data_IF_882812368751
#
_entry.id   IF_882812368751
#
_cell.length_a   1.000
_cell.length_b   1.000
_cell.length_c   1.000
_cell.angle_alpha   90.00
_cell.angle_beta   90.00
_cell.angle_gamma   90.00
#
_symmetry.space_group_name_H-M   'P 1'
#
loop_
_entity.id
_entity.type
_entity.pdbx_description
1 polymer ?
#
# COMPACT_ATOMS: atom_id res chain seq x y z
N UNK A 1 21.99 -17.62 -3.61
CA UNK A 1 22.55 -16.36 -3.16
C UNK A 1 21.78 -15.80 -2.20
N UNK A 2 22.43 -15.48 -1.44
CA UNK A 2 22.03 -14.08 -1.12
C UNK A 2 22.02 -12.43 -1.24
N UNK A 3 20.95 -12.41 -1.95
CA UNK A 3 20.53 -10.85 -1.92
C UNK A 3 20.38 -9.70 -1.19
N UNK A 4 21.72 -8.86 -1.10
CA UNK A 4 21.74 -8.09 -0.02
C UNK A 4 20.81 -6.66 0.12
N UNK A 5 20.05 -6.49 0.59
CA UNK A 5 18.78 -4.95 0.64
C UNK A 5 19.10 -4.66 1.42
N UNK A 6 18.74 -3.18 1.79
CA UNK A 6 18.63 -2.56 2.77
C UNK A 6 18.11 -2.72 4.31
N UNK A 7 19.19 -2.47 5.20
CA UNK A 7 18.35 -3.12 6.29
C UNK A 7 17.34 -3.05 7.62
N UNK A 8 16.98 -1.27 6.98
CA UNK A 8 16.07 -0.86 7.67
C UNK A 8 14.70 -0.13 6.60
N UNK A 9 13.99 -0.28 7.07
CA UNK A 9 12.75 0.65 6.23
C UNK A 9 12.10 2.21 7.12
N UNK A 10 12.04 3.19 7.17
CA UNK A 10 11.63 4.00 7.86
C UNK A 10 9.88 3.44 8.46
N UNK A 11 9.21 2.71 7.19
CA UNK A 11 8.24 2.70 7.39
C UNK A 11 7.74 1.58 8.38
N UNK A 12 7.20 1.71 9.79
CA UNK A 12 7.08 0.87 10.89
C UNK A 12 5.55 -0.05 10.39
N UNK A 13 4.31 0.65 9.50
CA UNK A 13 3.32 -0.08 9.59
C UNK A 13 2.97 -1.01 8.67
N UNK A 14 4.57 -1.23 7.71
CA UNK A 14 4.82 -2.45 6.76
C UNK A 14 5.28 -3.61 7.96
N UNK A 15 4.31 -4.40 8.51
CA UNK A 15 4.73 -5.51 9.57
C UNK A 15 5.13 -6.61 8.88
N UNK A 16 4.37 -7.05 8.07
CA UNK A 16 4.80 -8.49 7.18
C UNK A 16 6.08 -8.74 6.52
N UNK A 17 7.12 -9.68 6.91
CA UNK A 17 8.02 -9.58 7.04
C UNK A 17 8.63 -10.38 5.50
N UNK A 18 7.68 -10.34 4.90
CA UNK A 18 8.18 -10.54 3.00
C UNK A 18 7.56 -9.44 2.62
N UNK A 19 6.23 -8.42 3.24
CA UNK A 19 6.11 -7.36 2.38
C UNK A 19 7.08 -6.52 2.43
N UNK A 20 8.01 -6.33 3.98
CA UNK A 20 8.92 -5.96 4.08
C UNK A 20 10.15 -5.81 3.32
N UNK A 21 10.71 -7.09 3.08
CA UNK A 21 11.51 -7.99 2.02
C UNK A 21 11.15 -7.86 0.63
N UNK A 22 9.88 -7.44 0.24
CA UNK A 22 9.88 -6.99 -1.18
C UNK A 22 10.20 -5.51 -1.27
N UNK A 23 9.91 -4.31 -0.44
CA UNK A 23 9.61 -3.25 -0.47
C UNK A 23 11.23 -2.97 -0.39
N UNK A 24 11.88 -3.41 -0.01
CA UNK A 24 13.76 -3.71 0.51
C UNK A 24 14.44 -3.80 -0.89
N UNK A 25 13.92 -5.07 -1.62
CA UNK A 25 13.76 -5.03 -2.90
C UNK A 25 13.59 -4.44 -3.98
N UNK A 26 13.22 -3.57 -4.08
CA UNK A 26 12.03 -2.19 -4.51
C UNK A 26 13.16 -1.20 -4.49
N UNK A 27 13.55 -0.81 -3.51
CA UNK A 27 14.33 0.18 -3.00
C UNK A 27 15.87 0.05 -3.78
N UNK A 28 16.17 -1.57 -3.12
CA UNK A 28 17.77 -1.95 -3.93
C UNK A 28 17.50 -1.95 -5.40
N UNK A 29 16.17 -1.94 -6.80
CA UNK A 29 16.33 -2.47 -7.81
C UNK A 29 16.84 -3.33 -8.17
N UNK A 30 16.26 -4.54 -7.27
CA UNK A 30 16.55 -6.26 -7.30
C UNK A 30 15.17 -6.50 -7.78
N UNK A 31 15.16 -6.50 -9.63
CA UNK A 31 14.40 -7.24 -10.55
C UNK A 31 13.85 -8.90 -10.30
N UNK A 32 14.72 -9.47 -9.78
CA UNK A 32 14.85 -11.14 -9.34
C UNK A 32 14.01 -10.74 -8.37
N UNK A 33 14.20 -9.93 -7.13
CA UNK A 33 13.67 -10.02 -5.84
C UNK A 33 12.24 -9.44 -6.01
N UNK A 34 12.51 -8.42 -6.36
CA UNK A 34 10.98 -7.91 -6.78
C UNK A 34 9.80 -9.07 -7.34
N UNK A 35 10.07 -9.44 -9.09
CA UNK A 35 9.57 -10.42 -9.17
C UNK A 35 8.99 -11.48 -8.24
N UNK A 36 9.85 -11.87 -7.48
CA UNK A 36 9.27 -13.12 -6.56
C UNK A 36 8.21 -12.47 -5.61
N UNK A 37 8.67 -11.32 -4.76
CA UNK A 37 7.88 -11.08 -4.05
C UNK A 37 6.42 -10.10 -4.50
N UNK A 38 6.56 -9.94 -5.54
CA UNK A 38 5.14 -9.27 -6.47
C UNK A 38 3.82 -10.95 -6.54
N UNK A 39 4.86 -12.00 -6.99
CA UNK A 39 3.72 -13.34 -7.09
C UNK A 39 3.31 -13.65 -5.37
N UNK A 40 3.95 -13.83 -4.81
CA UNK A 40 4.14 -13.38 -3.40
C UNK A 40 2.64 -12.86 -2.60
N UNK A 41 2.84 -11.73 -2.79
CA UNK A 41 2.09 -10.69 -2.85
C UNK A 41 0.87 -10.82 -3.58
N UNK A 42 0.65 -11.16 -4.64
CA UNK A 42 -0.85 -11.28 -5.57
C UNK A 42 -1.23 -12.17 -5.08
N UNK A 43 -0.76 -13.47 -4.52
CA UNK A 43 -1.02 -14.32 -3.80
C UNK A 43 -1.79 -14.42 -2.87
N UNK A 44 -0.82 -13.77 -1.54
CA UNK A 44 -1.50 -14.00 0.05
C UNK A 44 -2.04 -12.26 -0.37
N UNK A 45 -3.53 -12.78 -0.02
CA UNK A 45 -4.55 -11.23 0.02
C UNK A 45 -5.60 -11.70 1.28
N UNK A 46 -4.40 -12.36 2.16
CA UNK A 46 -5.51 -12.61 3.22
C UNK A 46 -5.30 -11.90 4.21
N UNK A 47 -6.28 -11.31 5.27
CA UNK A 47 -6.15 -10.52 6.22
C UNK A 47 -4.59 -10.48 7.27
N UNK A 48 -3.70 -9.90 7.40
CA UNK A 48 -2.70 -9.54 8.04
C UNK A 48 -1.19 -10.45 7.00
N UNK A 49 -2.22 -10.63 5.58
CA UNK A 49 -0.81 -11.07 4.61
C UNK A 49 0.29 -10.14 4.16
N UNK A 50 0.96 -10.82 3.06
CA UNK A 50 1.55 -10.13 2.62
C UNK A 50 0.89 -8.40 1.52
N UNK A 51 -0.13 -8.68 0.58
CA UNK A 51 -0.47 -7.82 0.28
C UNK A 51 -1.36 -6.69 1.26
N UNK A 52 -2.28 -7.01 2.27
CA UNK A 52 -2.91 -6.57 3.74
C UNK A 52 -1.49 -5.47 4.32
N UNK A 53 -0.52 -5.66 4.15
CA UNK A 53 0.78 -5.68 5.07
C UNK A 53 1.13 -4.24 4.24
N UNK A 54 1.34 -4.54 3.13
CA UNK A 54 1.80 -3.41 1.91
C UNK A 54 0.32 -2.29 1.98
N UNK A 55 -0.18 -2.86 1.46
CA UNK A 55 -1.47 -1.78 1.79
C UNK A 55 -2.04 -0.91 2.83
N UNK A 56 -1.79 -1.59 3.94
CA UNK A 56 -1.60 -0.29 5.08
C UNK A 56 -0.62 0.23 5.45
N UNK A 57 0.76 -0.32 5.47
CA UNK A 57 1.43 0.86 5.46
C UNK A 57 1.78 2.01 4.22
N UNK A 58 1.21 1.62 3.34
CA UNK A 58 1.09 2.51 2.01
C UNK A 58 -0.12 3.64 2.27
N UNK A 59 -1.10 3.19 2.30
CA UNK A 59 -2.83 4.17 3.32
C UNK A 59 -2.09 4.68 4.29
N UNK A 60 -1.46 4.54 5.25
CA UNK A 60 -1.54 4.98 6.64
C UNK A 60 0.10 6.46 6.30
N UNK A 61 0.97 5.86 5.76
CA UNK A 61 1.89 6.91 4.76
C UNK A 61 1.84 7.67 4.24
N UNK A 62 0.50 7.62 3.25
CA UNK A 62 -0.05 8.45 2.61
C UNK A 62 -0.94 9.31 3.17
N UNK A 63 -1.36 9.12 4.16
CA UNK A 63 -2.49 9.97 5.32
C UNK A 63 -1.85 10.64 6.03
N UNK A 64 -0.84 10.04 6.21
CA UNK A 64 0.01 11.04 7.34
C UNK A 64 0.71 12.36 6.79
N UNK A 65 1.05 11.49 5.19
CA UNK A 65 2.10 12.87 4.40
C UNK A 65 0.60 13.78 3.88
N UNK A 66 -0.40 13.76 3.66
CA UNK A 66 -1.83 14.39 3.53
C UNK A 66 -2.36 15.14 4.30
N UNK A 67 -2.35 14.87 5.86
CA UNK A 67 -2.49 15.67 6.93
C UNK A 67 -2.32 17.02 7.64
N UNK A 68 -3.27 18.18 7.34
CA UNK A 68 -3.03 19.53 7.19
C UNK A 68 -3.79 19.66 8.48
N UNK A 69 -3.15 20.46 9.21
CA UNK A 69 -4.13 20.98 10.68
C UNK A 69 -4.93 21.83 10.09
N UNK A 70 -4.55 22.65 9.06
CA UNK A 70 -5.81 23.72 8.68
C UNK A 70 -6.58 23.15 7.68
N UNK A 71 -6.61 22.07 7.73
CA UNK A 71 -8.08 20.96 6.64
C UNK A 71 -8.29 19.71 7.07
N UNK A 72 -8.77 19.81 8.86
CA UNK A 72 -8.79 18.48 9.43
C UNK A 72 -9.74 17.57 8.32
N UNK A 73 -9.52 16.29 8.04
CA UNK A 73 -9.97 15.61 8.00
C UNK A 73 -11.13 14.77 8.65
N UNK A 74 -12.29 14.84 8.57
CA UNK A 74 -13.11 13.75 9.27
C UNK A 74 -13.20 12.20 8.91
N UNK A 75 -12.93 11.50 10.02
CA UNK A 75 -12.80 10.11 9.85
C UNK A 75 -14.25 9.48 10.64
N UNK A 76 -14.43 8.39 10.44
CA UNK A 76 -14.13 7.23 9.53
C UNK A 76 -14.60 7.66 7.66
N UNK A 77 -13.26 8.27 7.27
CA UNK A 77 -13.14 8.57 5.45
C UNK A 77 -12.49 7.25 4.57
N UNK A 78 -13.07 6.67 3.32
CA UNK A 78 -12.30 6.32 2.42
C UNK A 78 -11.34 7.20 1.78
N UNK A 79 -10.03 6.18 1.23
CA UNK A 79 -8.86 6.64 1.35
C UNK A 79 -8.78 7.72 -0.32
N UNK A 80 -9.63 7.09 -1.16
CA UNK A 80 -10.38 8.11 -2.31
C UNK A 80 -10.32 9.25 -1.78
N UNK A 81 -11.19 9.83 -0.96
CA UNK A 81 -12.18 10.90 -0.42
C UNK A 81 -11.28 11.87 0.14
N UNK A 82 -10.13 11.62 0.66
CA UNK A 82 -9.04 12.14 1.57
C UNK A 82 -7.91 12.26 0.95
N UNK A 83 -7.82 11.79 -0.16
CA UNK A 83 -6.64 11.63 -1.21
C UNK A 83 -6.21 13.16 -2.05
N UNK A 84 -5.43 13.74 -1.98
CA UNK A 84 -5.26 14.99 -2.85
C UNK A 84 -5.98 14.42 -4.27
N UNK A 85 -6.05 15.66 -5.72
CA UNK A 85 -6.72 15.32 -6.77
C UNK A 85 -5.43 14.90 -7.72
N UNK A 86 -4.94 15.05 -7.82
CA UNK A 86 -3.53 15.23 -7.98
C UNK A 86 -2.98 13.26 -7.74
N UNK A 87 -3.14 12.83 -7.31
CA UNK A 87 -2.87 11.68 -5.87
C UNK A 87 -4.02 10.70 -6.55
N UNK A 88 -4.96 10.91 -6.89
CA UNK A 88 -6.26 10.19 -7.43
C UNK A 88 -5.80 10.12 -8.90
N UNK A 89 -5.13 11.24 -9.43
CA UNK A 89 -5.42 10.70 -11.22
C UNK A 89 -4.08 10.35 -11.63
N UNK A 90 -2.91 9.94 -10.77
CA UNK A 90 -2.21 9.18 -10.59
C UNK A 90 -2.10 7.68 -10.57
N UNK A 91 -3.21 7.61 -9.69
CA UNK A 91 -3.37 6.05 -9.66
C UNK A 91 -4.36 5.62 -10.41
N UNK A 92 -3.70 3.95 -10.96
CA UNK A 92 -4.83 3.23 -12.43
C UNK A 92 -5.63 3.04 -11.71
N UNK A 93 -6.82 2.79 -12.35
CA UNK A 93 -8.62 2.74 -12.21
C UNK A 93 -8.53 1.37 -11.23
N UNK A 94 -7.81 0.49 -11.27
CA UNK A 94 -8.20 -0.99 -10.44
C UNK A 94 -7.66 -0.27 -8.45
N UNK A 95 -6.45 1.01 -8.86
CA UNK A 95 -6.33 1.31 -7.59
C UNK A 95 -7.08 1.76 -6.55
N UNK A 96 -7.67 3.14 -7.55
CA UNK A 96 -8.59 4.15 -7.36
C UNK A 96 -10.24 2.90 -7.03
N UNK A 97 -10.10 2.51 -7.62
CA UNK A 97 -11.42 1.01 -6.83
C UNK A 97 -11.25 0.73 -5.71
N UNK A 98 -10.14 -0.22 -5.65
CA UNK A 98 -9.66 -0.34 -4.15
C UNK A 98 -9.69 0.94 -2.97
N UNK A 99 -9.05 2.10 -3.53
CA UNK A 99 -9.36 3.11 -2.59
C UNK A 99 -10.21 3.58 -2.14
N UNK A 100 -11.37 3.51 -2.89
CA UNK A 100 -12.84 3.99 -2.52
C UNK A 100 -13.72 3.22 -1.66
N UNK A 101 -12.61 2.24 -1.14
CA UNK A 101 -13.76 1.37 -0.38
C UNK A 101 -12.37 0.76 1.01
N UNK A 102 -11.36 1.10 0.59
CA UNK A 102 -10.32 0.85 1.86
C UNK A 102 -10.81 2.51 2.87
N UNK A 103 -10.91 2.29 4.03
CA UNK A 103 -11.32 3.30 4.87
C UNK A 103 -10.58 3.52 6.15
N UNK A 104 -10.07 4.73 6.29
CA UNK A 104 -9.22 5.20 7.02
C UNK A 104 -10.00 5.52 8.47
N UNK A 105 -9.76 5.24 9.57
CA UNK A 105 -10.64 5.69 11.03
C UNK A 105 -8.98 5.87 11.59
N UNK A 106 -9.67 6.84 13.11
CA UNK A 106 -9.09 6.64 14.86
C UNK A 106 -9.13 8.83 14.14
N UNK A 107 -9.26 9.31 15.34
CA UNK A 107 -8.92 10.82 15.71
C UNK A 107 -8.45 11.23 14.39
N UNK A 108 -7.10 11.20 14.25
CA UNK A 108 -5.64 11.25 13.23
C UNK A 108 -5.94 10.45 12.06
N UNK A 109 -6.35 9.40 11.91
CA UNK A 109 -6.23 8.40 10.48
C UNK A 109 -5.06 7.41 10.57
N UNK A 110 -5.02 7.01 11.96
CA UNK A 110 -4.32 5.90 12.63
C UNK A 110 -4.48 4.25 12.57
N UNK A 111 -5.34 4.22 11.96
CA UNK A 111 -5.69 3.26 11.21
C UNK A 111 -6.49 2.86 10.56
N UNK A 112 -6.63 2.10 9.42
CA UNK A 112 -7.24 1.51 8.10
C UNK A 112 -7.72 0.32 8.32
N UNK A 113 -9.15 0.04 7.89
CA UNK A 113 -10.05 -1.26 7.28
C UNK A 113 -9.16 -1.01 5.82
N UNK A 114 -9.17 -2.74 5.57
CA UNK A 114 -8.39 -2.60 4.12
C UNK A 114 -8.76 -4.04 4.27
N UNK A 115 -9.88 -4.59 4.61
CA UNK A 115 -10.60 -5.68 4.51
C UNK A 115 -11.63 -5.67 3.20
N UNK A 116 -12.41 -4.83 3.21
CA UNK A 116 -13.56 -4.16 1.41
C UNK A 116 -12.35 -4.37 0.12
N UNK A 117 -11.15 -3.37 0.57
CA UNK A 117 -10.44 -3.49 -0.98
C UNK A 117 -9.69 -5.08 -0.71
N UNK A 118 -9.41 -5.78 0.06
CA UNK A 118 -8.77 -7.31 0.10
C UNK A 118 -9.95 -8.22 -0.76
N UNK A 119 -11.15 -7.75 -0.44
CA UNK A 119 -12.22 -8.52 -1.28
C UNK A 119 -12.15 -8.47 -2.91
N UNK A 120 -12.50 -6.86 -2.89
CA UNK A 120 -12.37 -6.66 -4.40
C UNK A 120 -11.02 -7.04 -5.08
N UNK A 121 -9.87 -7.04 -4.75
CA UNK A 121 -8.71 -7.68 -4.65
C UNK A 121 -8.57 -8.80 -5.76
N UNK A 122 -9.09 -9.89 -4.52
CA UNK A 122 -9.61 -11.38 -4.95
C UNK A 122 -10.66 -11.14 -5.93
N UNK A 123 -11.29 -10.61 -6.66
CA UNK A 123 -12.29 -10.62 -7.24
C UNK A 123 -11.87 -10.11 -8.56
N UNK A 124 -10.44 -9.24 -8.75
CA UNK A 124 -9.93 -8.64 -10.54
C UNK A 124 -9.50 -9.74 -10.85
N UNK A 125 -8.93 -9.48 -12.22
CA UNK A 125 -8.50 -10.18 -12.60
C UNK A 125 -6.99 -10.11 -12.15
N UNK A 126 -5.86 -11.08 -12.20
CA UNK A 126 -4.36 -10.93 -11.92
C UNK A 126 -3.22 -9.52 -12.09
N UNK A 127 -3.80 -9.30 -13.38
CA UNK A 127 -3.44 -8.16 -13.94
C UNK A 127 -3.46 -6.72 -13.13
N UNK A 128 -5.05 -6.79 -13.02
CA UNK A 128 -5.26 -5.64 -12.36
C UNK A 128 -5.04 -5.90 -10.95
N UNK A 129 -4.61 -6.55 -10.07
CA UNK A 129 -3.98 -6.77 -8.95
C UNK A 129 -2.50 -6.54 -8.82
N UNK A 130 -2.07 -6.68 -10.21
CA UNK A 130 -0.56 -6.05 -10.63
C UNK A 130 -0.48 -4.41 -10.79
N UNK A 131 -1.26 -4.14 -11.26
CA UNK A 131 -1.21 -2.62 -11.16
C UNK A 131 -1.59 -1.82 -9.85
N UNK A 132 -2.78 -2.32 -8.30
CA UNK A 132 -2.56 -2.03 -7.42
C UNK A 132 -1.72 -2.37 -6.50
N UNK A 133 -1.01 -3.63 -7.25
CA UNK A 133 0.68 -3.79 -6.27
C UNK A 133 1.91 -2.68 -6.88
N UNK A 134 1.74 -2.49 -8.04
CA UNK A 134 2.58 -1.55 -8.36
C UNK A 134 2.59 -0.21 -8.12
N UNK A 135 0.96 0.42 -8.28
CA UNK A 135 1.02 1.55 -7.58
C UNK A 135 1.39 1.79 -5.53
N UNK A 136 1.15 0.44 -4.83
CA UNK A 136 1.14 0.45 -3.60
C UNK A 136 2.67 0.57 -3.46
N UNK A 137 3.74 0.01 -4.18
CA UNK A 137 4.98 -0.17 -3.81
C UNK A 137 5.54 1.11 -4.28
N UNK A 138 4.94 1.49 -5.16
CA UNK A 138 5.96 2.40 -5.89
C UNK A 138 5.73 3.63 -4.78
N UNK A 139 4.34 3.97 -4.15
CA UNK A 139 4.10 4.77 -3.42
C UNK A 139 4.93 4.88 -1.57
N UNK A 140 4.67 3.32 -1.67
CA UNK A 140 5.69 3.25 -0.11
C UNK A 140 6.99 3.51 -0.38
N UNK A 141 7.79 3.00 -1.46
CA UNK A 141 9.34 3.23 -2.14
C UNK A 141 9.41 4.81 -1.94
N UNK A 142 8.99 5.52 -2.88
CA UNK A 142 8.66 7.10 -2.38
C UNK A 142 8.75 7.48 -1.03
N UNK A 143 7.95 7.20 -0.23
CA UNK A 143 7.82 7.94 1.57
C UNK A 143 8.89 7.12 1.70
N UNK A 144 9.75 5.98 1.26
CA UNK A 144 11.05 5.39 1.80
C UNK A 144 11.99 6.19 1.65
N UNK A 145 12.55 6.82 0.57
CA UNK A 145 13.49 8.26 0.35
C UNK A 145 13.58 9.51 1.29
#
# INVERSE_FOLDING_TARGET
>A
MGHRHPSKLKNSEVSHARARWLLRAELDGCEECQREGDREALRDLASGGVFDSLLTGFVLARTQQWYSPSRPVQYPATVYRIAPIDERDFWREPTQHCMRVCTVQGSQGTSVDTVPALKELRLMPMEDRGFVLDDVVDGLAEAEG
#
